data_IF_234270592480
#
_entry.id   IF_234270592480
#
_cell.length_a   1.000
_cell.length_b   1.000
_cell.length_c   1.000
_cell.angle_alpha   90.00
_cell.angle_beta   90.00
_cell.angle_gamma   90.00
#
_symmetry.space_group_name_H-M   'P 1'
#
loop_
_entity.id
_entity.type
_entity.pdbx_description
1 polymer ?
#
# COMPACT_ATOMS: atom_id res chain seq x y z
N UNK A 1 29.93 15.42 15.24
CA UNK A 1 28.76 16.60 14.41
C UNK A 1 28.47 16.73 13.20
N UNK A 2 29.78 16.53 12.06
CA UNK A 2 29.49 16.15 10.93
C UNK A 2 28.72 15.10 10.37
N UNK A 3 29.59 13.80 10.96
CA UNK A 3 29.14 12.58 10.91
C UNK A 3 27.65 11.86 11.09
N UNK A 4 27.07 12.61 11.98
CA UNK A 4 25.80 13.07 13.02
C UNK A 4 24.70 13.21 11.35
N UNK A 5 25.35 14.85 11.26
CA UNK A 5 24.05 15.12 10.08
C UNK A 5 23.89 14.47 8.70
N UNK A 6 25.39 13.94 8.28
CA UNK A 6 25.12 13.38 6.90
C UNK A 6 24.97 12.12 7.20
N UNK A 7 24.85 10.87 8.38
CA UNK A 7 23.99 9.75 8.55
C UNK A 7 22.64 10.03 8.59
N UNK A 8 22.28 11.41 9.51
CA UNK A 8 20.45 11.13 9.25
C UNK A 8 20.29 11.76 8.07
N UNK A 9 20.92 12.34 7.33
CA UNK A 9 20.40 13.03 5.86
C UNK A 9 20.24 11.71 4.92
N UNK A 10 21.07 10.87 4.99
CA UNK A 10 20.96 10.05 4.60
C UNK A 10 19.85 8.80 4.49
N UNK A 11 20.15 8.49 5.87
CA UNK A 11 18.97 7.98 6.25
C UNK A 11 17.14 9.06 5.95
N UNK A 12 16.82 9.79 6.07
CA UNK A 12 15.86 11.02 5.68
C UNK A 12 15.50 10.29 4.48
N UNK A 13 16.52 10.61 3.87
CA UNK A 13 16.51 10.71 2.19
C UNK A 13 16.09 9.13 1.82
N UNK A 14 16.88 8.34 2.12
CA UNK A 14 16.50 6.67 1.74
C UNK A 14 14.83 6.32 2.38
N UNK A 15 14.39 7.00 3.27
CA UNK A 15 13.34 6.55 3.83
C UNK A 15 11.81 7.63 2.84
N UNK A 16 12.50 8.89 2.62
CA UNK A 16 11.96 9.80 1.23
C UNK A 16 11.44 8.84 0.13
N UNK A 17 12.62 8.80 -0.74
CA UNK A 17 12.81 7.52 -1.57
C UNK A 17 12.08 6.28 -1.37
N UNK A 18 11.35 5.73 -0.47
CA UNK A 18 10.77 4.24 0.04
C UNK A 18 9.30 5.16 -0.01
N UNK A 19 9.06 6.24 0.44
CA UNK A 19 7.57 6.59 0.81
C UNK A 19 6.83 7.12 -0.98
N UNK A 20 7.88 7.46 -1.58
CA UNK A 20 7.33 8.11 -2.90
C UNK A 20 7.17 6.66 -3.55
N UNK A 21 8.20 5.74 -3.70
CA UNK A 21 7.80 4.39 -4.41
C UNK A 21 6.90 3.89 -4.07
N UNK A 22 6.37 3.64 -2.78
CA UNK A 22 5.02 3.21 -2.16
C UNK A 22 3.58 3.93 -2.64
N UNK A 23 3.80 5.35 -2.75
CA UNK A 23 2.57 6.08 -3.81
C UNK A 23 3.05 5.85 -4.99
N UNK A 24 3.88 6.02 -5.46
CA UNK A 24 4.08 5.65 -7.17
C UNK A 24 3.26 4.30 -7.43
N UNK A 25 3.82 3.23 -6.71
CA UNK A 25 3.44 1.61 -7.17
C UNK A 25 1.74 1.72 -7.06
N UNK A 26 1.12 2.39 -6.36
CA UNK A 26 -0.11 2.60 -6.66
C UNK A 26 -1.07 0.91 -6.47
N UNK A 27 -0.68 -0.25 -5.75
CA UNK A 27 -0.54 -1.35 -5.30
C UNK A 27 -1.13 -1.29 -4.08
N UNK A 28 -3.21 -1.51 -4.09
CA UNK A 28 -3.73 -1.53 -2.98
C UNK A 28 -2.25 -3.01 -1.90
N UNK A 29 -2.18 -2.42 -0.72
CA UNK A 29 -1.21 -2.98 -0.29
C UNK A 29 -2.11 -4.15 0.66
N UNK A 30 -1.54 -5.32 0.43
CA UNK A 30 -2.14 -6.26 0.92
C UNK A 30 -1.44 -6.96 1.95
N UNK A 31 -1.85 -6.48 2.98
CA UNK A 31 -1.62 -6.49 4.28
C UNK A 31 -2.79 -7.22 5.09
N UNK A 32 -2.88 -6.16 5.96
CA UNK A 32 -4.29 -6.69 6.94
C UNK A 32 -5.99 -7.31 6.52
N UNK A 33 -5.56 -6.52 5.29
CA UNK A 33 -6.62 -6.73 3.94
C UNK A 33 -6.45 -7.55 2.75
N UNK A 34 -5.57 -8.49 2.92
CA UNK A 34 -4.48 -8.85 2.10
C UNK A 34 -4.62 -10.57 1.87
N UNK A 35 -6.14 -10.84 2.16
CA UNK A 35 -6.89 -12.05 1.44
C UNK A 35 -7.75 -12.32 0.48
N UNK A 36 -8.27 -13.50 -0.23
CA UNK A 36 -9.04 -12.91 -1.52
C UNK A 36 -10.49 -12.36 -0.73
N UNK A 37 -11.35 -12.38 -2.00
CA UNK A 37 -12.46 -11.16 -1.26
C UNK A 37 -12.96 -11.38 0.16
N UNK A 38 -12.90 -10.76 1.25
CA UNK A 38 -13.84 -11.33 2.38
C UNK A 38 -15.20 -10.08 2.43
N UNK A 39 -15.95 -10.99 2.15
CA UNK A 39 -17.07 -10.61 2.33
C UNK A 39 -17.23 -9.94 3.73
N UNK A 40 -17.97 -9.08 4.56
CA UNK A 40 -18.38 -8.65 5.87
C UNK A 40 -19.95 -9.18 5.85
N UNK A 41 -19.78 -9.57 7.17
CA UNK A 41 -21.36 -10.93 7.56
C UNK A 41 -22.44 -10.07 6.99
N UNK A 42 -22.30 -8.45 6.42
CA UNK A 42 -23.76 -7.79 6.55
C UNK A 42 -23.76 -7.72 4.52
N UNK A 43 -22.54 -8.88 3.99
CA UNK A 43 -23.01 -9.00 2.52
C UNK A 43 -22.05 -7.57 1.84
N UNK A 44 -21.08 -6.85 2.52
CA UNK A 44 -20.14 -6.00 1.50
C UNK A 44 -18.99 -6.33 1.42
N UNK A 45 -18.40 -6.14 0.03
CA UNK A 45 -16.93 -6.66 0.19
C UNK A 45 -15.68 -5.18 1.25
N UNK A 46 -15.35 -6.26 1.92
CA UNK A 46 -14.43 -5.47 3.12
C UNK A 46 -12.99 -4.74 1.65
N UNK A 47 -13.17 -4.40 1.19
CA UNK A 47 -12.53 -2.98 0.53
C UNK A 47 -11.42 -1.92 1.07
N UNK A 48 -10.52 -2.62 1.86
CA UNK A 48 -9.80 -0.84 2.48
C UNK A 48 -10.46 0.03 1.92
N UNK A 49 -11.27 0.94 3.27
CA UNK A 49 -12.04 2.41 2.38
C UNK A 49 -10.81 3.25 1.90
N UNK A 50 -9.76 3.00 2.11
CA UNK A 50 -8.44 3.97 1.73
C UNK A 50 -7.68 3.45 0.81
N UNK A 51 -8.05 2.41 -0.17
CA UNK A 51 -7.24 2.43 -1.21
C UNK A 51 -7.94 3.14 -2.68
N UNK A 52 -6.72 3.87 -3.21
CA UNK A 52 -7.24 4.65 -4.16
C UNK A 52 -7.31 4.12 -5.10
N UNK A 53 -7.40 2.32 -5.52
CA UNK A 53 -7.57 1.66 -6.97
C UNK A 53 -8.39 0.36 -6.61
N UNK A 54 -9.78 0.72 -5.63
CA UNK A 54 -10.60 -0.29 -5.48
C UNK A 54 -11.22 -0.59 -6.28
N UNK A 55 -11.23 -0.38 -7.54
CA UNK A 55 -12.64 -0.48 -9.01
C UNK A 55 -11.41 -1.65 -9.69
N UNK A 56 -10.63 -1.72 -9.63
CA UNK A 56 -9.34 -2.57 -10.52
C UNK A 56 -9.25 -3.76 -9.72
N UNK A 57 -9.53 -4.22 -8.57
CA UNK A 57 -9.26 -5.17 -8.43
C UNK A 57 -10.51 -6.36 -8.71
N UNK A 58 -11.66 -5.48 -8.75
CA UNK A 58 -12.99 -6.78 -9.20
C UNK A 58 -13.00 -7.34 -10.36
N UNK A 59 -11.94 -6.95 -10.84
CA UNK A 59 -11.94 -7.29 -12.57
C UNK A 59 -10.76 -8.53 -12.88
N UNK A 60 -10.05 -8.50 -11.62
CA UNK A 60 -8.49 -9.52 -11.89
C UNK A 60 -9.42 -10.79 -10.98
N UNK A 61 -10.22 -11.04 -9.91
CA UNK A 61 -10.87 -12.37 -9.80
C UNK A 61 -11.72 -13.20 -10.61
N UNK A 62 -12.22 -12.76 -11.72
CA UNK A 62 -13.18 -13.29 -12.51
C UNK A 62 -11.92 -13.72 -13.67
N UNK A 63 -11.02 -14.11 -13.82
CA UNK A 63 -10.07 -14.87 -14.98
C UNK A 63 -8.91 -15.52 -14.17
N UNK A 64 -9.08 -15.65 -12.98
CA UNK A 64 -8.21 -17.38 -12.87
C UNK A 64 -9.25 -18.37 -12.17
#
# INVERSE_FOLDING_TARGET
MVIFLLTTLVIGAAMLVMAVGVLLSNRCLRGSCGGPELLSADGESLLCETCPNRDKLSSTELST
#
